data_IF_068617337646
#
_entry.id   IF_068617337646
#
_cell.length_a   1.000
_cell.length_b   1.000
_cell.length_c   1.000
_cell.angle_alpha   90.00
_cell.angle_beta   90.00
_cell.angle_gamma   90.00
#
_symmetry.space_group_name_H-M   'P 1'
#
loop_
_entity.id
_entity.type
_entity.pdbx_description
1 polymer ?
#
# COMPACT_ATOMS: atom_id res chain seq x y z
N UNK A 1 -2.48 -8.80 -0.59
CA UNK A 1 -3.03 -9.76 0.45
C UNK A 1 -1.65 -11.15 0.40
N UNK A 2 -1.28 -11.61 -0.84
CA UNK A 2 -0.35 -12.73 -0.79
C UNK A 2 0.61 -12.60 -0.14
N UNK A 3 1.39 -11.11 -0.26
CA UNK A 3 2.54 -11.13 -0.12
C UNK A 3 2.35 -10.84 1.38
N UNK A 4 1.58 -9.95 2.05
CA UNK A 4 1.38 -10.90 3.71
C UNK A 4 1.56 -12.03 3.89
N UNK A 5 1.08 -12.97 3.41
CA UNK A 5 0.82 -14.50 3.89
C UNK A 5 2.64 -14.71 3.65
N UNK A 6 3.12 -14.80 2.60
CA UNK A 6 4.53 -14.84 2.48
C UNK A 6 5.67 -14.73 3.44
N UNK A 7 5.20 -12.81 4.06
CA UNK A 7 6.30 -12.18 4.59
C UNK A 7 5.81 -13.10 6.18
N UNK A 8 4.73 -13.32 6.20
CA UNK A 8 4.28 -13.86 7.57
C UNK A 8 5.12 -14.97 7.77
N UNK A 9 5.05 -16.18 6.41
CA UNK A 9 5.92 -17.72 6.79
C UNK A 9 7.47 -17.28 6.88
N UNK A 10 7.97 -16.63 6.18
CA UNK A 10 9.58 -16.11 6.25
C UNK A 10 10.03 -15.72 7.69
N UNK A 11 9.06 -14.54 8.49
CA UNK A 11 8.96 -14.08 9.66
C UNK A 11 8.91 -15.23 10.85
N UNK A 12 7.88 -16.46 10.19
CA UNK A 12 7.99 -17.87 11.37
C UNK A 12 9.44 -18.31 11.23
N UNK A 13 10.01 -18.73 9.69
CA UNK A 13 10.66 -19.58 9.36
C UNK A 13 12.32 -18.83 9.85
N UNK A 14 12.44 -17.67 10.23
CA UNK A 14 13.45 -16.64 10.82
C UNK A 14 13.37 -16.63 12.40
N UNK A 15 11.98 -17.70 13.01
CA UNK A 15 11.87 -17.41 14.49
C UNK A 15 11.32 -16.16 15.00
N UNK A 16 10.98 -15.24 14.42
CA UNK A 16 10.76 -14.39 14.91
C UNK A 16 9.19 -13.90 15.59
N UNK A 17 8.37 -14.55 15.66
CA UNK A 17 7.52 -15.33 16.60
C UNK A 17 6.09 -14.83 15.78
N UNK A 18 5.00 -14.77 16.05
CA UNK A 18 3.79 -15.02 15.26
C UNK A 18 3.40 -12.99 15.27
N UNK A 19 3.43 -12.45 16.13
CA UNK A 19 3.29 -11.02 16.00
C UNK A 19 4.05 -10.15 15.21
N UNK A 20 5.76 -10.28 15.29
CA UNK A 20 6.74 -9.73 14.46
C UNK A 20 6.22 -10.25 13.22
N UNK A 21 6.30 -11.26 12.76
CA UNK A 21 5.94 -12.12 11.29
C UNK A 21 4.77 -11.52 10.83
N UNK A 22 3.47 -11.36 11.51
CA UNK A 22 2.42 -10.73 11.08
C UNK A 22 2.25 -9.59 10.32
N UNK A 23 3.42 -8.59 11.20
CA UNK A 23 3.68 -7.18 10.97
C UNK A 23 4.65 -7.16 10.20
N UNK A 24 5.83 -7.64 9.86
CA UNK A 24 6.83 -8.03 8.79
C UNK A 24 5.70 -8.60 7.23
N UNK A 25 4.98 -8.82 7.39
CA UNK A 25 4.12 -9.43 6.20
C UNK A 25 3.33 -7.99 5.48
N UNK A 26 2.99 -7.42 6.80
CA UNK A 26 1.86 -6.11 6.33
C UNK A 26 3.21 -5.15 5.72
N UNK A 27 4.24 -5.11 6.58
CA UNK A 27 4.96 -4.21 6.16
C UNK A 27 5.69 -4.58 4.92
N UNK A 28 6.51 -5.47 4.60
CA UNK A 28 6.42 -6.03 3.21
C UNK A 28 6.08 -5.85 1.73
N UNK A 29 4.63 -5.92 2.21
CA UNK A 29 3.67 -6.06 1.09
C UNK A 29 3.13 -4.42 0.55
N UNK A 30 4.06 -3.63 0.81
CA UNK A 30 3.39 -2.23 0.11
C UNK A 30 4.85 -1.66 -0.30
N UNK A 31 4.08 -1.71 -1.75
CA UNK A 31 5.43 -0.73 -2.68
C UNK A 31 4.90 0.75 -2.99
N UNK A 32 6.36 1.50 -2.82
CA UNK A 32 6.40 2.52 -2.95
C UNK A 32 5.83 3.76 -4.75
N UNK A 33 4.80 4.25 -4.16
CA UNK A 33 3.77 5.13 -5.00
C UNK A 33 5.06 6.59 -5.55
N UNK A 34 6.11 6.87 -4.32
CA UNK A 34 6.83 7.82 -4.57
C UNK A 34 8.35 7.31 -5.30
N UNK A 35 8.54 6.76 -5.10
CA UNK A 35 9.73 6.00 -5.72
C UNK A 35 9.21 5.72 -7.16
N UNK A 36 7.89 4.56 -7.56
CA UNK A 36 7.76 4.30 -8.52
C UNK A 36 7.70 5.73 -9.55
N UNK A 37 6.83 6.55 -9.06
CA UNK A 37 6.60 7.99 -10.03
C UNK A 37 8.05 8.33 -10.40
N UNK A 38 8.40 8.71 -9.28
CA UNK A 38 9.96 9.11 -9.83
C UNK A 38 11.02 8.69 -11.12
N UNK A 39 10.88 6.86 -10.37
CA UNK A 39 11.80 6.23 -11.57
C UNK A 39 10.64 5.90 -12.83
N UNK A 40 9.52 6.33 -13.18
CA UNK A 40 8.83 6.97 -14.73
C UNK A 40 9.50 7.94 -15.50
N UNK A 41 9.52 9.16 -14.60
CA UNK A 41 9.94 9.92 -14.70
C UNK A 41 11.54 9.87 -15.38
N UNK A 42 12.28 9.64 -14.28
CA UNK A 42 13.63 9.65 -14.64
C UNK A 42 13.94 8.68 -15.79
N UNK A 43 13.38 7.43 -16.23
CA UNK A 43 13.32 6.25 -17.30
C UNK A 43 12.24 7.06 -18.31
N UNK A 44 11.21 8.01 -18.48
CA UNK A 44 10.72 8.18 -19.40
C UNK A 44 9.23 7.34 -19.80
N UNK A 45 8.84 6.88 -18.80
CA UNK A 45 7.97 5.44 -19.01
C UNK A 45 6.44 5.89 -18.44
N UNK A 46 6.33 7.47 -18.36
CA UNK A 46 4.97 7.74 -18.22
C UNK A 46 3.70 7.16 -19.02
N UNK A 47 4.40 7.67 -20.19
CA UNK A 47 3.20 7.68 -21.19
C UNK A 47 2.85 5.69 -21.41
N UNK A 48 3.36 5.00 -21.08
CA UNK A 48 3.71 3.83 -21.26
C UNK A 48 1.96 2.46 -20.93
N UNK A 49 1.17 1.80 -21.83
CA UNK A 49 0.27 1.28 -21.10
C UNK A 49 0.81 0.92 -19.36
N UNK A 50 1.44 -0.41 -19.36
CA UNK A 50 1.74 -0.81 -18.05
C UNK A 50 1.77 0.10 -16.88
N UNK A 51 2.04 1.55 -17.04
CA UNK A 51 2.50 2.32 -15.94
C UNK A 51 0.60 2.63 -15.27
N UNK A 52 -0.27 2.99 -16.73
CA UNK A 52 -1.63 2.82 -15.39
C UNK A 52 -1.96 1.62 -14.47
N UNK A 53 -1.87 0.39 -14.93
CA UNK A 53 -2.18 -0.67 -14.46
C UNK A 53 -1.07 -0.76 -12.86
N UNK A 54 0.38 -0.37 -13.06
CA UNK A 54 0.92 -0.14 -11.95
C UNK A 54 0.51 1.08 -10.81
N UNK A 55 0.02 2.38 -11.03
CA UNK A 55 -0.86 2.97 -10.42
C UNK A 55 -1.93 2.36 -9.82
N UNK A 56 -2.92 1.52 -10.67
CA UNK A 56 -4.05 0.93 -9.74
C UNK A 56 -3.55 -0.17 -8.91
N UNK A 57 -2.34 -0.93 -8.93
CA UNK A 57 -2.49 -1.70 -7.83
C UNK A 57 -1.66 -1.00 -6.94
N UNK A 58 -0.74 0.08 -7.13
CA UNK A 58 -0.58 1.29 -6.24
C UNK A 58 -1.71 1.71 -5.01
N UNK A 59 -2.51 1.72 -5.53
CA UNK A 59 -3.79 3.15 -4.83
C UNK A 59 -4.44 1.69 -3.96
N UNK A 60 -4.58 0.55 -4.81
CA UNK A 60 -5.15 -0.90 -3.51
C UNK A 60 -4.06 -1.00 -2.75
N UNK A 61 -3.27 -1.34 -3.08
CA UNK A 61 -1.86 -1.51 -2.00
C UNK A 61 -2.08 -0.48 -0.74
N UNK A 62 -2.16 1.00 -1.27
CA UNK A 62 -2.19 2.35 -0.26
C UNK A 62 -3.38 2.44 0.43
N UNK A 63 -4.42 1.48 -0.21
CA UNK A 63 -6.06 1.39 0.49
C UNK A 63 -6.09 -0.03 1.65
N UNK A 64 -4.65 -0.77 1.20
CA UNK A 64 -4.77 -1.96 2.11
C UNK A 64 -3.58 -1.35 3.78
N UNK A 65 -3.27 -0.64 3.33
CA UNK A 65 -2.12 -0.47 3.95
C UNK A 65 -2.71 0.09 5.37
N UNK A 66 -3.55 1.54 4.80
CA UNK A 66 -4.36 2.03 5.91
C UNK A 66 -5.53 1.33 6.62
N UNK A 67 -6.01 -0.04 5.77
CA UNK A 67 -6.94 -0.75 6.53
C UNK A 67 -6.31 -1.74 7.70
N UNK A 68 -4.65 -1.91 6.97
CA UNK A 68 -3.92 -2.62 7.85
C UNK A 68 -3.53 -2.26 9.11
N UNK A 69 -3.23 -0.35 9.00
CA UNK A 69 -3.02 0.02 10.19
C UNK A 69 -4.04 0.44 11.46
N UNK A 70 -5.17 0.01 10.74
CA UNK A 70 -6.36 0.42 11.29
C UNK A 70 -6.75 -1.01 12.47
N UNK A 71 -6.28 -1.90 11.43
CA UNK A 71 -6.94 -3.54 11.95
C UNK A 71 -5.56 -3.70 13.07
N UNK A 72 -3.95 -3.02 12.92
CA UNK A 72 -3.31 -2.80 14.05
C UNK A 72 -3.58 -2.71 15.03
N UNK A 73 -4.20 -1.00 14.79
CA UNK A 73 -4.40 0.12 16.17
C UNK A 73 -5.57 -0.60 17.20
N UNK A 74 -6.62 -1.50 16.31
CA UNK A 74 -8.08 -1.49 16.79
C UNK A 74 -7.60 -2.92 17.46
N UNK A 75 -6.71 -3.85 17.27
CA UNK A 75 -6.34 -5.41 17.36
C UNK A 75 -5.37 -4.88 19.19
N UNK A 76 -4.22 -4.02 19.21
CA UNK A 76 -3.56 -3.83 20.22
C UNK A 76 -3.90 -3.13 21.06
N UNK A 77 -4.64 -2.21 20.87
CA UNK A 77 -5.04 -0.65 22.02
C UNK A 77 -6.10 -1.34 22.49
N UNK A 78 -6.44 -2.59 22.00
CA UNK A 78 -8.31 -2.96 23.17
C UNK A 78 -7.74 -4.35 24.11
N UNK A 79 -6.34 -4.43 24.12
CA UNK A 79 -5.72 -5.26 24.70
C UNK A 79 -6.66 -6.72 25.30
N UNK A 80 -7.92 -7.02 24.60
CA UNK A 80 -8.29 -8.45 24.64
C UNK A 80 -8.64 -8.83 23.12
N UNK A 81 -8.33 -10.06 23.07
CA UNK A 81 -8.51 -10.42 21.56
C UNK A 81 -9.60 -11.30 21.58
N UNK A 82 -10.73 -10.97 22.20
CA UNK A 82 -12.07 -11.74 22.09
C UNK A 82 -12.97 -10.96 20.48
N UNK A 83 -13.27 -11.98 19.95
CA UNK A 83 -13.49 -11.75 18.55
C UNK A 83 -14.39 -10.71 18.38
N UNK A 84 -15.47 -10.29 19.65
CA UNK A 84 -16.59 -9.05 19.45
C UNK A 84 -15.74 -7.78 19.89
N UNK A 85 -14.90 -7.85 20.16
CA UNK A 85 -14.30 -6.32 20.60
C UNK A 85 -13.48 -6.12 18.99
N UNK A 86 -12.39 -7.13 18.22
CA UNK A 86 -12.91 -6.77 16.81
C UNK A 86 -13.81 -6.83 15.99
N UNK A 87 -14.71 -7.27 16.07
CA UNK A 87 -15.86 -6.71 15.33
C UNK A 87 -16.45 -5.53 15.69
N UNK A 88 -16.56 -5.21 16.71
CA UNK A 88 -16.77 -3.93 17.31
C UNK A 88 -15.79 -2.55 17.04
N UNK A 89 -14.29 -2.91 16.58
CA UNK A 89 -13.16 -2.23 16.22
C UNK A 89 -13.55 -2.16 14.91
N UNK A 90 -13.69 -2.85 14.28
CA UNK A 90 -14.14 -3.42 12.41
C UNK A 90 -15.30 -2.50 12.43
N UNK A 91 -16.52 -2.75 13.33
CA UNK A 91 -17.43 -1.80 13.18
C UNK A 91 -17.48 -0.31 13.12
N UNK A 92 -16.63 -0.05 13.63
CA UNK A 92 -16.60 1.58 14.98
C UNK A 92 -15.54 2.04 13.74
N UNK A 93 -14.96 1.71 12.86
CA UNK A 93 -13.96 1.98 11.61
C UNK A 93 -14.60 2.53 10.43
N UNK A 94 -15.90 1.38 10.00
CA UNK A 94 -16.58 1.65 9.26
C UNK A 94 -17.77 2.67 9.61
N UNK A 95 -17.99 2.54 10.58
CA UNK A 95 -19.09 3.74 10.91
C UNK A 95 -18.22 5.14 10.82
N UNK A 96 -17.15 5.45 11.19
CA UNK A 96 -16.57 6.49 11.17
C UNK A 96 -16.09 6.84 10.25
N UNK A 97 -15.79 6.32 9.11
CA UNK A 97 -15.10 6.36 7.58
C UNK A 97 -16.69 6.79 6.82
N UNK A 98 -17.25 5.97 7.01
CA UNK A 98 -18.53 6.25 6.60
C UNK A 98 -19.22 8.33 7.50
N UNK A 99 -19.20 8.26 8.16
CA UNK A 99 -19.58 9.50 8.94
C UNK A 99 -18.59 10.47 8.41
N UNK A 100 -17.09 10.15 8.23
CA UNK A 100 -16.48 11.43 7.95
C UNK A 100 -16.73 11.48 6.37
N UNK A 101 -16.31 10.53 5.87
CA UNK A 101 -16.89 10.18 4.29
C UNK A 101 -18.00 11.85 4.05
N UNK A 102 -19.33 10.81 4.55
CA UNK A 102 -20.46 11.66 4.14
C UNK A 102 -20.48 13.18 4.42
N UNK A 103 -19.86 13.30 5.90
CA UNK A 103 -19.83 14.75 6.32
C UNK A 103 -18.90 15.83 5.38
N UNK A 104 -17.93 15.07 5.14
CA UNK A 104 -16.95 15.62 4.42
C UNK A 104 -17.29 16.15 3.37
N UNK A 105 -17.72 14.88 2.34
CA UNK A 105 -18.24 15.18 0.80
C UNK A 105 -19.50 16.37 0.50
N UNK A 106 -20.39 16.52 2.09
CA UNK A 106 -21.28 17.44 2.05
C UNK A 106 -21.38 18.69 2.47
N UNK A 107 -20.30 18.88 3.46
CA UNK A 107 -20.05 20.27 4.17
C UNK A 107 -18.58 20.97 3.26
N UNK A 108 -17.67 20.41 3.19
CA UNK A 108 -16.64 21.11 2.21
C UNK A 108 -16.75 21.74 1.01
N UNK A 109 -17.28 20.79 0.10
CA UNK A 109 -17.98 21.95 -0.89
C UNK A 109 -18.79 22.88 -0.89
N UNK A 110 -19.49 23.00 0.47
CA UNK A 110 -20.45 23.67 0.53
C UNK A 110 -20.07 25.28 1.44
N UNK A 111 -18.62 24.67 1.80
CA UNK A 111 -17.98 25.92 2.63
C UNK A 111 -16.69 26.33 1.57
N UNK A 112 -15.99 25.31 0.75
CA UNK A 112 -15.57 26.04 -0.55
C UNK A 112 -16.39 26.81 -1.42
N UNK A 113 -17.56 26.71 -2.01
CA UNK A 113 -18.75 27.76 -2.44
C UNK A 113 -18.90 28.96 -2.17
N UNK A 114 -18.47 28.70 -0.75
CA UNK A 114 -19.19 30.13 0.20
C UNK A 114 -17.96 31.01 0.54
N UNK A 115 -16.94 30.67 0.35
CA UNK A 115 -15.59 31.04 0.73
C UNK A 115 -15.04 31.35 -0.85
N UNK A 116 -15.53 31.07 -1.65
CA UNK A 116 -14.96 31.04 -2.80
C UNK A 116 -13.70 32.55 -3.66
N UNK A 117 -14.67 33.82 -2.71
CA UNK A 117 -14.46 35.07 -3.04
C UNK A 117 -13.20 35.44 -2.09
N UNK A 118 -13.01 34.60 -0.85
CA UNK A 118 -11.90 34.75 -0.07
C UNK A 118 -10.48 34.03 -0.40
N UNK A 119 -10.73 32.95 -0.90
CA UNK A 119 -9.51 32.31 -1.35
C UNK A 119 -8.63 32.52 -2.67
N UNK A 120 -7.59 32.90 -2.39
CA UNK A 120 -6.40 33.15 -3.31
C UNK A 120 -5.39 31.52 -3.10
N UNK A 121 -4.64 31.51 -3.94
CA UNK A 121 -4.49 30.43 -3.67
C UNK A 121 -3.40 29.77 -2.56
N UNK A 122 -2.88 31.00 -1.58
CA UNK A 122 -2.05 31.09 -0.29
C UNK A 122 -3.29 30.61 0.56
N UNK A 123 -4.46 31.35 0.87
CA UNK A 123 -5.77 31.02 1.61
C UNK A 123 -5.83 29.71 1.64
N UNK A 124 -6.38 29.27 0.32
CA UNK A 124 -6.75 28.06 -0.09
C UNK A 124 -5.73 26.69 0.79
N UNK A 125 -4.56 26.85 0.22
CA UNK A 125 -3.41 26.47 0.84
C UNK A 125 -3.24 26.40 2.42
N UNK A 126 -3.54 27.30 2.98
CA UNK A 126 -3.66 27.36 3.80
C UNK A 126 -4.72 26.40 5.07
N UNK A 127 -5.92 26.90 4.46
CA UNK A 127 -7.25 26.37 4.51
C UNK A 127 -7.13 24.37 4.73
N UNK A 128 -6.72 24.20 3.45
CA UNK A 128 -6.62 22.95 2.81
C UNK A 128 -5.84 21.85 4.02
N UNK A 129 -4.69 22.78 4.35
CA UNK A 129 -3.94 22.18 5.20
C UNK A 129 -3.81 21.83 6.76
N UNK A 130 -4.88 22.97 6.95
CA UNK A 130 -5.96 23.29 8.37
C UNK A 130 -6.86 22.25 8.70
N UNK A 131 -7.57 21.71 7.56
CA UNK A 131 -8.64 20.85 7.57
C UNK A 131 -7.92 19.35 7.62
N UNK A 132 -6.30 19.22 7.29
CA UNK A 132 -6.25 18.14 6.89
C UNK A 132 -5.27 17.57 8.18
N UNK A 133 -4.71 18.54 9.07
CA UNK A 133 -3.88 18.39 10.59
C UNK A 133 -5.31 18.34 11.64
N UNK A 134 -6.22 19.18 10.98
CA UNK A 134 -7.61 19.19 11.80
C UNK A 134 -8.19 17.49 12.13
N UNK A 135 -8.47 16.85 10.55
CA UNK A 135 -8.74 15.89 9.93
C UNK A 135 -7.86 14.50 11.19
N UNK A 136 -6.28 14.94 11.58
CA UNK A 136 -5.48 14.00 11.13
C UNK A 136 -5.83 14.12 13.31
N UNK A 137 -5.55 15.43 13.74
CA UNK A 137 -5.62 15.54 15.38
C UNK A 137 -7.02 14.51 15.83
N UNK A 138 -8.22 14.90 15.39
CA UNK A 138 -9.16 14.33 15.23
C UNK A 138 -9.45 12.60 15.20
N UNK A 139 -9.21 11.75 14.29
CA UNK A 139 -8.75 11.08 13.93
C UNK A 139 -7.86 9.97 15.58
N UNK A 140 -6.44 10.81 15.53
CA UNK A 140 -5.74 10.14 16.73
C UNK A 140 -6.65 10.29 17.91
N UNK A 141 -7.60 11.53 18.59
CA UNK A 141 -8.25 11.44 19.32
C UNK A 141 -9.22 10.39 19.73
N UNK A 142 -9.71 9.70 18.40
CA UNK A 142 -10.64 8.52 18.26
C UNK A 142 -9.66 7.12 18.62
N UNK A 143 -8.72 7.17 18.58
CA UNK A 143 -7.80 6.18 18.20
C UNK A 143 -7.40 5.86 17.25
N UNK A 144 -7.18 6.16 16.24
CA UNK A 144 -6.93 5.55 14.68
C UNK A 144 -5.47 6.35 14.49
N UNK A 145 -4.93 5.86 13.55
CA UNK A 145 -3.63 6.50 13.06
C UNK A 145 -3.85 8.12 12.15
N UNK A 146 -2.59 8.81 12.56
CA UNK A 146 -2.68 10.13 11.75
C UNK A 146 -2.33 9.91 10.10
N UNK A 147 -2.12 8.89 9.62
CA UNK A 147 -2.30 8.49 8.04
C UNK A 147 -3.29 8.76 7.91
N UNK A 148 -4.41 7.77 8.90
CA UNK A 148 -6.04 7.47 8.64
C UNK A 148 -6.49 9.25 7.90
N UNK A 149 -6.28 9.45 9.15
CA UNK A 149 -6.66 11.05 9.30
C UNK A 149 -6.51 11.69 7.92
N UNK A 150 -5.40 12.57 7.36
CA UNK A 150 -4.87 12.42 6.77
C UNK A 150 -5.34 11.86 5.20
N UNK A 151 -5.67 10.52 5.03
CA UNK A 151 -6.10 10.31 4.09
C UNK A 151 -7.36 10.16 3.53
N UNK A 152 -8.23 10.54 4.58
CA UNK A 152 -9.53 10.90 4.61
C UNK A 152 -10.03 12.31 4.51
N UNK A 153 -9.31 12.87 4.69
CA UNK A 153 -9.19 14.32 4.33
C UNK A 153 -8.90 14.57 2.98
N UNK A 154 -7.77 13.85 2.21
CA UNK A 154 -7.23 13.85 0.82
C UNK A 154 -8.42 13.37 0.22
N UNK A 155 -8.91 12.36 0.31
CA UNK A 155 -9.98 11.48 -0.24
C UNK A 155 -11.39 12.96 -0.40
N UNK A 156 -12.06 13.38 0.52
CA UNK A 156 -12.87 14.35 0.75
C UNK A 156 -12.11 15.29 -0.21
N UNK A 157 -11.14 16.29 -0.52
CA UNK A 157 -10.57 17.17 -1.11
C UNK A 157 -10.56 16.36 -2.98
N UNK A 158 -10.18 15.48 -2.77
CA UNK A 158 -10.47 14.79 -4.01
C UNK A 158 -11.59 15.00 -5.19
N UNK A 159 -12.81 14.93 -4.30
CA UNK A 159 -14.32 15.01 -4.63
C UNK A 159 -14.77 16.15 -4.78
N UNK A 160 -13.98 17.05 -4.55
CA UNK A 160 -14.22 18.86 -4.49
C UNK A 160 -13.74 19.33 -5.94
N UNK A 161 -14.62 20.52 -6.19
CA UNK A 161 -14.40 21.53 -7.79
C UNK A 161 -12.88 22.01 -7.57
N UNK A 162 -12.52 22.09 -6.55
CA UNK A 162 -10.98 23.06 -6.47
C UNK A 162 -10.04 21.56 -6.07
N UNK A 163 -9.89 20.22 -6.39
CA UNK A 163 -9.16 19.38 -6.25
C UNK A 163 -8.20 19.52 -6.98
N UNK A 164 -8.05 20.14 -8.34
CA UNK A 164 -7.07 19.61 -9.13
C UNK A 164 -5.78 21.31 -8.37
N UNK A 165 -6.66 22.71 -7.97
CA UNK A 165 -6.22 23.41 -7.89
C UNK A 165 -5.13 22.96 -6.00
N UNK A 166 -6.37 22.58 -5.03
CA UNK A 166 -5.56 22.19 -4.12
C UNK A 166 -4.43 21.01 -4.37
N UNK A 167 -4.49 20.55 -5.06
CA UNK A 167 -3.59 19.19 -5.62
C UNK A 167 -2.27 19.68 -5.99
N UNK A 168 -2.68 21.11 -6.69
CA UNK A 168 -1.58 21.92 -7.25
C UNK A 168 -0.16 22.51 -6.21
N UNK A 169 -1.44 22.84 -5.32
CA UNK A 169 -1.02 24.09 -4.26
C UNK A 169 -0.23 23.11 -3.06
N UNK A 170 -0.32 21.60 -2.65
CA UNK A 170 -0.53 21.02 -2.00
C UNK A 170 1.13 20.02 -2.25
N UNK A 171 1.54 20.04 -3.61
CA UNK A 171 2.89 19.15 -4.17
C UNK A 171 3.98 19.96 -3.56
N UNK A 172 3.87 21.17 -3.54
CA UNK A 172 5.44 21.22 -3.15
C UNK A 172 5.49 21.31 -1.84
N UNK A 173 5.13 21.28 -1.21
CA UNK A 173 5.12 20.69 0.54
C UNK A 173 5.31 19.37 0.55
N UNK A 174 4.33 18.32 -0.18
CA UNK A 174 4.48 16.99 -0.53
C UNK A 174 5.79 16.47 -0.57
N UNK A 175 6.72 16.85 -1.65
CA UNK A 175 7.76 17.01 -2.20
C UNK A 175 9.09 17.35 -1.38
N UNK A 176 8.55 18.31 -0.01
CA UNK A 176 10.19 18.99 0.96
C UNK A 176 10.00 17.92 2.18
N UNK A 177 8.65 17.81 2.15
CA UNK A 177 8.38 16.56 3.49
C UNK A 177 8.53 15.61 3.22
N UNK A 178 8.51 15.03 1.64
CA UNK A 178 9.04 13.76 1.26
C UNK A 178 10.03 13.82 1.51
N UNK A 179 10.94 14.26 0.74
CA UNK A 179 12.87 15.02 1.15
C UNK A 179 13.18 14.96 2.46
N UNK A 180 12.23 15.28 3.44
CA UNK A 180 12.86 15.46 4.67
C UNK A 180 12.79 14.21 5.31
N UNK A 181 11.89 13.41 5.29
CA UNK A 181 11.03 12.14 5.71
C UNK A 181 12.33 10.81 4.96
N UNK A 182 12.39 10.85 3.83
CA UNK A 182 13.17 10.20 3.42
C UNK A 182 14.61 10.18 4.03
N UNK A 183 15.18 11.65 4.22
CA UNK A 183 16.69 11.63 4.94
C UNK A 183 16.60 11.19 6.21
N UNK A 184 15.43 11.65 7.25
CA UNK A 184 15.39 11.30 8.53
C UNK A 184 15.26 9.49 8.37
N UNK A 185 14.70 8.93 7.70
CA UNK A 185 14.70 7.46 7.77
C UNK A 185 16.08 6.98 7.12
N UNK A 186 16.92 7.66 6.46
CA UNK A 186 18.30 7.13 6.02
C UNK A 186 19.31 7.40 6.95
N UNK A 187 19.01 8.45 8.19
CA UNK A 187 19.61 8.85 9.11
C UNK A 187 19.61 7.85 10.76
N UNK A 188 17.95 6.79 10.16
CA UNK A 188 18.20 5.64 11.16
C UNK A 188 18.47 4.73 10.57
N UNK A 189 19.34 4.37 9.64
CA UNK A 189 20.03 3.41 9.36
C UNK A 189 21.39 3.13 10.49
N UNK A 190 21.43 2.20 10.62
CA UNK A 190 22.54 1.83 12.27
C UNK A 190 23.29 0.58 11.31
N UNK A 191 24.79 0.75 11.18
CA UNK A 191 25.25 0.02 10.19
C UNK A 191 25.80 -1.01 11.22
N UNK A 192 25.79 -0.90 12.43
CA UNK A 192 25.83 -2.02 13.94
C UNK A 192 24.55 -2.73 13.01
N UNK A 193 23.38 -2.61 13.36
CA UNK A 193 22.00 -3.52 12.77
C UNK A 193 22.46 -4.24 11.55
N UNK A 194 22.45 -3.52 10.60
CA UNK A 194 22.89 -4.04 9.52
C UNK A 194 23.65 -5.30 9.24
N UNK A 195 25.28 -4.85 9.72
CA UNK A 195 25.68 -6.19 10.51
C UNK A 195 25.75 -7.32 11.23
N UNK A 196 25.03 -7.15 12.30
CA UNK A 196 24.04 -7.77 13.11
C UNK A 196 23.14 -8.69 12.39
N UNK A 197 22.57 -8.03 11.91
CA UNK A 197 21.07 -8.73 11.00
C UNK A 197 21.26 -8.92 9.54
N UNK A 198 22.50 -8.93 8.80
CA UNK A 198 23.03 -9.16 7.57
C UNK A 198 22.06 -10.40 6.93
N UNK A 199 21.82 -11.51 7.19
CA UNK A 199 21.52 -12.88 6.39
C UNK A 199 19.67 -12.24 6.53
N UNK A 200 19.26 -12.15 7.59
CA UNK A 200 17.61 -11.53 7.61
C UNK A 200 17.65 -10.65 6.84
N UNK A 201 18.24 -9.39 6.69
CA UNK A 201 18.01 -8.57 5.69
C UNK A 201 17.89 -9.02 4.42
N UNK A 202 19.35 -9.96 3.99
CA UNK A 202 19.53 -10.58 2.56
C UNK A 202 18.15 -11.11 2.45
N UNK A 203 17.98 -12.06 2.96
CA UNK A 203 16.88 -12.87 3.42
C UNK A 203 15.60 -12.51 2.54
N UNK A 204 15.14 -11.35 3.41
CA UNK A 204 14.02 -9.98 3.24
C UNK A 204 14.04 -9.35 1.89
N UNK A 205 15.59 -9.07 1.94
CA UNK A 205 15.28 -8.05 0.27
C UNK A 205 14.92 -9.64 -0.80
N UNK A 206 15.97 -10.67 -0.72
CA UNK A 206 15.30 -11.27 -1.70
C UNK A 206 13.96 -11.54 -1.62
N UNK A 207 13.10 -12.13 -0.74
CA UNK A 207 11.89 -12.17 -0.52
C UNK A 207 10.81 -11.26 -1.16
N UNK A 208 11.32 -9.35 -1.10
CA UNK A 208 10.44 -8.73 -1.52
C UNK A 208 10.62 -8.71 -2.51
N UNK A 209 12.28 -8.67 -3.91
CA UNK A 209 12.01 -8.68 -4.86
C UNK A 209 11.50 -9.55 -5.62
N UNK A 210 12.16 -11.30 -5.09
CA UNK A 210 11.59 -12.07 -5.78
C UNK A 210 9.52 -12.57 -5.88
N UNK A 211 9.33 -12.23 -4.24
CA UNK A 211 7.96 -12.46 -4.17
C UNK A 211 7.01 -11.52 -4.61
N UNK A 212 7.45 -9.75 -4.62
CA UNK A 212 6.47 -8.95 -5.05
C UNK A 212 6.50 -9.40 -6.89
N UNK A 213 7.54 -9.94 -7.28
CA UNK A 213 7.45 -10.19 -8.86
C UNK A 213 6.40 -11.52 -9.56
N UNK A 214 6.92 -12.16 -8.57
CA UNK A 214 6.12 -13.34 -8.90
C UNK A 214 4.71 -14.01 -8.27
N UNK A 215 4.03 -12.92 -7.52
CA UNK A 215 3.05 -12.76 -6.82
C UNK A 215 2.02 -11.51 -7.88
N UNK A 216 2.98 -10.77 -8.09
CA UNK A 216 2.87 -10.01 -9.04
C UNK A 216 2.06 -10.12 -10.55
N UNK A 217 3.19 -10.99 -10.67
CA UNK A 217 2.62 -11.82 -12.30
C UNK A 217 2.06 -12.73 -12.32
N UNK A 218 1.46 -13.53 -11.09
CA UNK A 218 0.36 -14.46 -10.63
C UNK A 218 -0.93 -13.75 -10.83
N UNK A 219 -1.10 -12.56 -10.12
CA UNK A 219 -2.27 -11.78 -10.27
C UNK A 219 -2.82 -11.03 -11.55
N UNK A 220 -1.57 -10.59 -12.14
CA UNK A 220 -1.75 -10.15 -13.04
C UNK A 220 -1.89 -11.04 -14.69
N UNK A 221 -1.42 -11.93 -14.61
CA UNK A 221 -2.07 -13.17 -15.39
C UNK A 221 -3.72 -13.44 -15.06
N UNK A 222 -3.74 -13.95 -14.01
CA UNK A 222 -5.11 -14.27 -13.59
C UNK A 222 -6.32 -13.20 -13.87
N UNK A 223 -5.66 -11.66 -13.74
CA UNK A 223 -6.53 -10.78 -13.89
C UNK A 223 -6.69 -10.42 -15.52
N UNK A 224 -6.28 -11.49 -16.30
CA UNK A 224 -5.86 -11.52 -17.72
C UNK A 224 -5.37 -10.18 -18.46
N UNK A 225 -4.49 -10.11 -17.70
CA UNK A 225 -3.38 -8.88 -18.59
C UNK A 225 -2.48 -9.82 -19.47
N UNK A 226 -1.94 -9.20 -20.42
CA UNK A 226 -0.64 -10.08 -21.20
C UNK A 226 0.49 -10.09 -21.08
N UNK A 227 1.03 -10.91 -21.39
CA UNK A 227 2.61 -11.36 -20.77
C UNK A 227 3.70 -10.16 -20.56
N UNK A 228 3.77 -9.39 -21.64
CA UNK A 228 4.43 -8.20 -21.79
C UNK A 228 4.22 -7.37 -20.35
N UNK A 229 3.09 -6.86 -20.58
CA UNK A 229 2.55 -5.37 -19.86
C UNK A 229 2.68 -6.15 -18.03
N UNK A 230 2.12 -7.63 -18.33
CA UNK A 230 2.36 -8.29 -16.57
C UNK A 230 3.81 -8.49 -16.23
N UNK A 231 5.00 -8.64 -17.06
CA UNK A 231 6.47 -8.72 -16.81
C UNK A 231 6.77 -7.26 -16.34
N UNK A 232 6.45 -5.96 -17.10
CA UNK A 232 6.65 -4.75 -16.96
C UNK A 232 6.10 -4.01 -15.86
N UNK A 233 5.04 -4.66 -15.00
CA UNK A 233 3.63 -3.76 -14.20
C UNK A 233 4.71 -5.03 -13.24
N UNK A 234 4.92 -5.84 -13.18
CA UNK A 234 5.34 -7.12 -11.72
C UNK A 234 6.89 -6.78 -11.27
N UNK A 235 7.69 -5.89 -12.30
CA UNK A 235 9.05 -5.70 -12.46
C UNK A 235 9.63 -4.04 -11.41
N UNK A 236 8.25 -3.55 -11.52
CA UNK A 236 7.99 -2.30 -10.99
C UNK A 236 7.88 -2.24 -9.60
N UNK A 237 7.37 -3.27 -8.65
CA UNK A 237 6.66 -3.52 -7.62
C UNK A 237 7.72 -3.79 -6.68
N UNK A 238 9.21 -3.67 -6.47
CA UNK A 238 9.89 -4.77 -6.01
C UNK A 238 10.54 -3.68 -4.68
N UNK A 239 9.69 -2.53 -4.77
CA UNK A 239 10.27 -1.96 -3.26
C UNK A 239 9.89 -2.26 -2.14
N UNK A 240 10.07 -1.61 -1.41
CA UNK A 240 9.11 -1.13 0.19
C UNK A 240 8.90 -0.22 0.33
N UNK A 241 7.73 0.62 0.72
CA UNK A 241 6.93 1.54 0.41
C UNK A 241 7.27 2.43 1.80
N UNK A 242 7.16 3.49 1.72
CA UNK A 242 6.67 4.69 3.19
C UNK A 242 5.63 3.69 4.11
N UNK A 243 4.47 3.37 3.73
CA UNK A 243 3.47 2.90 4.56
C UNK A 243 4.18 2.02 5.32
N UNK A 244 5.27 0.43 5.12
CA UNK A 244 5.76 0.06 6.13
C UNK A 244 6.74 0.49 7.42
N UNK A 245 7.24 2.17 7.02
CA UNK A 245 8.19 2.31 8.03
C UNK A 245 6.37 2.84 8.72
N UNK A 246 5.49 3.68 8.62
CA UNK A 246 4.52 3.73 9.46
C UNK A 246 4.18 2.26 10.48
N UNK A 247 3.68 1.35 9.55
CA UNK A 247 3.43 -0.24 10.20
C UNK A 247 4.31 0.13 11.39
N UNK A 248 5.77 -0.23 10.93
CA UNK A 248 6.79 -0.19 12.11
C UNK A 248 6.70 0.61 12.90
N UNK A 249 6.62 2.33 12.53
CA UNK A 249 6.77 2.70 14.22
C UNK A 249 5.43 2.83 15.12
N UNK A 250 4.28 2.49 14.33
CA UNK A 250 3.46 1.94 14.84
C UNK A 250 3.41 1.00 15.81
N UNK A 251 3.47 -0.46 15.23
CA UNK A 251 3.92 -1.84 15.80
C UNK A 251 5.49 -1.22 17.19
N UNK A 252 5.97 -0.49 16.87
CA UNK A 252 7.22 0.32 18.26
C UNK A 252 6.43 0.82 18.99
N UNK A 253 5.53 2.11 19.12
CA UNK A 253 4.67 3.18 19.73
C UNK A 253 3.95 2.39 20.38
N UNK A 254 3.28 1.35 19.75
CA UNK A 254 2.52 0.47 20.83
C UNK A 254 2.91 -1.14 21.49
N UNK A 255 4.15 -1.25 21.30
CA UNK A 255 5.01 -1.82 21.96
C UNK A 255 4.99 -3.68 21.77
N UNK A 256 4.68 -3.69 20.05
CA UNK A 256 3.82 -4.97 19.31
C UNK A 256 5.09 -5.47 18.58
N UNK A 257 6.12 -4.72 18.30
CA UNK A 257 7.31 -5.23 17.76
C UNK A 257 8.90 -4.93 18.82
N UNK A 258 9.51 -6.37 18.24
CA UNK A 258 10.71 -6.09 18.88
C UNK A 258 11.95 -5.00 18.01
N UNK A 259 12.54 -4.19 19.17
CA UNK A 259 13.23 -2.84 18.49
C UNK A 259 14.25 -3.11 17.41
N UNK A 260 14.73 -4.42 17.10
CA UNK A 260 15.41 -4.34 15.60
C UNK A 260 14.67 -4.73 14.67
N UNK A 261 13.50 -4.63 14.67
CA UNK A 261 12.58 -5.09 13.50
C UNK A 261 12.52 -3.63 12.82
N UNK A 262 12.24 -2.98 13.35
CA UNK A 262 12.14 -0.97 12.49
C UNK A 262 13.58 -0.95 11.95
N UNK A 263 14.77 -1.17 12.43
CA UNK A 263 16.23 -0.71 11.54
C UNK A 263 16.35 -1.96 10.56
N UNK A 264 15.69 -3.04 11.08
CA UNK A 264 15.77 -3.79 9.58
C UNK A 264 15.09 -4.21 8.33
N UNK A 265 13.83 -3.35 9.02
CA UNK A 265 13.06 -2.40 7.20
C UNK A 265 13.21 -1.50 7.02
N UNK A 266 14.00 -1.10 7.49
CA UNK A 266 14.61 0.26 7.25
C UNK A 266 15.64 0.19 6.15
N UNK A 267 16.19 -0.77 6.69
CA UNK A 267 17.72 -1.17 5.71
C UNK A 267 17.23 -1.93 4.54
N UNK A 268 16.33 -3.11 4.58
CA UNK A 268 15.92 -3.48 3.31
C UNK A 268 15.01 -2.78 2.47
N UNK A 269 14.50 -1.85 3.28
CA UNK A 269 13.57 -0.55 1.94
C UNK A 269 14.86 -0.26 1.53
N UNK A 270 15.91 0.71 1.81
CA UNK A 270 16.76 1.72 1.16
C UNK A 270 17.36 0.80 0.37
N UNK A 271 18.03 -0.78 0.39
CA UNK A 271 18.69 -1.35 -0.51
C UNK A 271 17.45 -1.87 -1.56
N UNK A 272 16.27 -2.27 -1.25
CA UNK A 272 15.26 -2.80 -2.16
C UNK A 272 14.61 -0.81 -3.25
N UNK A 273 14.58 -0.32 -2.89
CA UNK A 273 14.64 1.21 -3.18
C UNK A 273 15.53 1.46 -4.41
N UNK A 274 17.15 1.43 -4.21
CA UNK A 274 18.18 1.73 -4.57
C UNK A 274 18.09 0.35 -5.67
N UNK A 275 17.93 -0.85 -5.84
CA UNK A 275 17.65 -2.06 -6.61
C UNK A 275 16.87 -2.17 -7.88
N UNK A 276 15.65 -1.35 -7.45
CA UNK A 276 14.49 -1.06 -7.62
C UNK A 276 14.76 -0.49 -9.20
N UNK A 277 15.26 0.62 -9.63
CA UNK A 277 15.23 0.82 -11.14
C UNK A 277 16.50 -0.29 -12.17
N UNK A 278 17.69 -0.76 -11.79
CA UNK A 278 18.17 -1.95 -11.87
C UNK A 278 16.87 -3.31 -12.66
N UNK A 279 15.80 -3.49 -11.62
CA UNK A 279 15.29 -4.60 -11.80
C UNK A 279 14.04 -4.03 -12.86
N UNK A 280 13.83 -2.86 -12.81
CA UNK A 280 13.01 -2.27 -13.60
C UNK A 280 13.42 -2.66 -15.35
N UNK A 281 14.36 -2.03 -15.40
CA UNK A 281 15.47 -2.65 -16.52
C UNK A 281 15.69 -3.66 -17.44
N UNK A 282 15.30 -4.99 -16.31
CA UNK A 282 15.47 -5.86 -16.49
C UNK A 282 14.41 -6.85 -17.57
N UNK A 283 12.98 -5.64 -16.94
CA UNK A 283 11.89 -6.38 -17.44
C UNK A 283 11.49 -6.56 -18.96
N UNK A 284 12.46 -5.66 -19.48
CA UNK A 284 12.05 -6.11 -21.34
C UNK A 284 13.36 -7.58 -21.61
N UNK A 285 14.60 -7.65 -20.81
CA UNK A 285 15.32 -8.77 -21.42
C UNK A 285 14.02 -9.88 -21.03
N UNK A 286 13.95 -10.02 -19.58
CA UNK A 286 13.22 -10.98 -19.23
C UNK A 286 11.96 -11.67 -19.55
N UNK A 287 11.05 -10.14 -20.62
CA UNK A 287 9.76 -10.70 -21.35
C UNK A 287 10.51 -11.33 -22.82
N UNK A 288 11.37 -10.74 -23.36
CA UNK A 288 12.06 -11.12 -24.54
C UNK A 288 12.54 -12.84 -24.34
N UNK A 289 13.49 -13.22 -23.22
CA UNK A 289 13.68 -14.44 -22.82
C UNK A 289 12.79 -15.79 -22.59
N UNK A 290 11.31 -15.41 -22.10
CA UNK A 290 10.73 -15.81 -21.78
C UNK A 290 9.52 -16.00 -23.30
N UNK A 291 9.12 -15.08 -24.26
CA UNK A 291 8.41 -15.12 -24.79
C UNK A 291 9.28 -15.69 -26.30
N UNK A 292 10.68 -15.95 -26.05
CA UNK A 292 11.35 -17.41 -26.93
C UNK A 292 10.79 -18.70 -26.89
N UNK A 293 11.01 -18.77 -25.52
CA UNK A 293 10.94 -20.13 -24.75
C UNK A 293 9.16 -20.55 -24.50
N UNK A 294 8.51 -19.94 -24.20
CA UNK A 294 7.35 -20.56 -23.99
C UNK A 294 6.62 -21.03 -25.35
N UNK A 295 5.81 -21.75 -25.49
CA UNK A 295 5.31 -22.13 -26.93
C UNK A 295 4.01 -21.69 -27.21
N UNK A 296 3.97 -21.70 -28.71
CA UNK A 296 3.27 -21.00 -29.56
C UNK A 296 1.56 -20.82 -29.05
N UNK A 297 1.12 -22.20 -28.30
CA UNK A 297 -0.21 -22.81 -27.94
C UNK A 297 -0.27 -21.29 -26.90
N UNK A 298 0.66 -21.33 -26.11
CA UNK A 298 0.87 -20.37 -24.63
C UNK A 298 0.63 -18.97 -24.87
N UNK A 299 1.88 -18.53 -25.83
CA UNK A 299 1.65 -17.31 -26.20
C UNK A 299 0.02 -16.66 -26.91
N UNK A 300 -0.23 -16.76 -27.38
CA UNK A 300 -1.77 -17.07 -28.26
C UNK A 300 -2.75 -16.99 -27.10
N UNK A 301 -2.89 -18.05 -25.77
CA UNK A 301 -3.75 -17.96 -24.81
C UNK A 301 -3.06 -16.84 -24.51
N UNK A 302 -2.08 -16.42 -23.95
CA UNK A 302 -1.63 -15.08 -22.98
C UNK A 302 -2.15 -13.40 -23.85
N UNK A 303 -2.17 -13.55 -25.06
CA UNK A 303 -1.99 -12.12 -25.74
C UNK A 303 -3.75 -12.13 -26.24
N UNK A 304 -4.41 -13.20 -26.49
CA UNK A 304 -5.89 -13.32 -26.48
C UNK A 304 -6.39 -12.69 -25.10
N UNK A 305 -6.08 -13.52 -24.05
CA UNK A 305 -7.10 -13.03 -22.83
C UNK A 305 -7.14 -11.35 -22.78
N UNK A 306 -6.13 -10.69 -23.16
CA UNK A 306 -6.11 -9.40 -23.26
C UNK A 306 -7.27 -8.53 -23.89
N UNK A 307 -7.57 -9.15 -25.15
CA UNK A 307 -8.65 -8.73 -26.29
C UNK A 307 -9.86 -9.31 -25.88
N UNK A 308 -10.25 -10.02 -25.19
CA UNK A 308 -11.50 -10.72 -25.07
C UNK A 308 -12.58 -9.91 -23.80
N UNK A 309 -11.61 -8.78 -23.46
CA UNK A 309 -12.50 -8.42 -21.97
C UNK A 309 -12.19 -6.84 -22.40
N UNK A 310 -11.26 -6.24 -23.61
CA UNK A 310 -11.77 -4.94 -24.82
C UNK A 310 -13.29 -4.74 -25.16
N UNK A 311 -13.81 -5.81 -25.78
CA UNK A 311 -14.69 -5.93 -26.50
C UNK A 311 -15.86 -6.34 -25.44
N UNK A 312 -16.28 -5.97 -24.52
CA UNK A 312 -17.47 -6.13 -23.46
C UNK A 312 -17.35 -5.10 -22.99
N UNK A 313 -16.12 -3.81 -23.03
CA UNK A 313 -16.35 -2.42 -22.25
C UNK A 313 -17.36 -1.61 -22.02
N UNK A 314 -19.01 -2.13 -22.99
CA UNK A 314 -19.80 -0.93 -22.56
C UNK A 314 -20.76 -1.12 -21.68
N UNK A 315 -20.17 -1.80 -20.72
CA UNK A 315 -21.55 -1.83 -19.01
C UNK A 315 -20.91 -1.98 -17.94
N UNK A 316 -19.27 -0.62 -17.78
CA UNK A 316 -18.32 -0.57 -17.61
C UNK A 316 -18.46 -0.27 -15.77
N UNK A 317 -19.66 0.39 -15.60
CA UNK A 317 -20.01 0.79 -14.58
C UNK A 317 -20.11 -0.38 -13.02
N UNK A 318 -21.59 -0.86 -13.75
CA UNK A 318 -21.92 -2.08 -12.28
C UNK A 318 -21.06 -3.45 -12.43
N UNK A 319 -20.47 -3.39 -14.07
CA UNK A 319 -19.28 -4.37 -13.38
C UNK A 319 -18.47 -4.56 -12.91
N UNK A 320 -17.48 -2.97 -12.88
CA UNK A 320 -16.45 -2.71 -12.02
C UNK A 320 -16.89 -2.81 -10.42
N UNK A 321 -18.04 -2.25 -10.22
CA UNK A 321 -18.55 -1.85 -8.77
C UNK A 321 -18.73 -3.52 -8.27
N UNK A 322 -19.24 -4.43 -9.20
CA UNK A 322 -19.64 -5.27 -8.62
C UNK A 322 -18.12 -6.46 -8.49
N UNK A 323 -16.92 -6.32 -9.38
CA UNK A 323 -16.16 -6.87 -9.25
C UNK A 323 -15.19 -6.12 -8.25
N UNK A 324 -15.21 -4.82 -8.19
CA UNK A 324 -14.37 -4.66 -6.66
C UNK A 324 -15.12 -4.97 -4.87
N UNK A 325 -16.22 -5.40 -5.20
CA UNK A 325 -17.02 -5.57 -4.28
C UNK A 325 -17.01 -6.88 -3.83
N UNK A 326 -16.63 -8.05 -5.12
CA UNK A 326 -16.53 -9.22 -4.92
C UNK A 326 -15.02 -9.39 -4.25
N UNK A 327 -14.33 -8.82 -5.18
CA UNK A 327 -12.47 -8.68 -4.71
C UNK A 327 -12.29 -8.12 -3.24
N UNK A 328 -13.21 -6.95 -2.82
CA UNK A 328 -13.02 -6.63 -1.48
C UNK A 328 -14.01 -7.57 -0.49
N UNK A 329 -14.89 -7.95 -1.09
CA UNK A 329 -15.55 -9.35 -0.07
C UNK A 329 -14.68 -10.54 0.15
N UNK A 330 -13.82 -11.19 -1.01
CA UNK A 330 -12.81 -11.71 -1.07
C UNK A 330 -12.14 -12.01 -0.22
N UNK A 331 -11.58 -10.75 -0.61
CA UNK A 331 -9.82 -10.64 0.60
C UNK A 331 -10.21 -10.35 1.77
N UNK A 332 -11.50 -9.38 2.28
CA UNK A 332 -11.82 -9.25 3.36
C UNK A 332 -12.16 -10.59 3.91
N UNK A 333 -13.01 -11.92 3.51
CA UNK A 333 -13.10 -12.92 3.75
C UNK A 333 -11.78 -13.64 4.03
N UNK A 334 -10.72 -13.72 3.09
CA UNK A 334 -9.84 -14.71 3.41
C UNK A 334 -8.92 -13.99 4.38
N UNK A 335 -8.87 -12.33 4.76
CA UNK A 335 -8.10 -12.03 5.41
C UNK A 335 -8.42 -12.41 7.29
N UNK A 336 -10.04 -12.29 7.18
CA UNK A 336 -10.07 -13.14 8.47
C UNK A 336 -10.31 -14.29 8.54
N UNK A 337 -10.33 -15.22 7.35
CA UNK A 337 -10.02 -16.38 8.03
C UNK A 337 -8.90 -16.96 8.21
N UNK A 338 -7.99 -16.26 7.73
CA UNK A 338 -6.40 -16.71 7.86
C UNK A 338 -6.42 -15.73 9.22
N UNK A 339 -7.08 -14.90 9.61
CA UNK A 339 -6.92 -14.45 11.24
C UNK A 339 -7.68 -15.38 12.08
N UNK A 340 -8.90 -15.96 11.89
CA UNK A 340 -9.57 -17.12 12.51
C UNK A 340 -8.67 -18.08 12.58
N UNK A 341 -7.85 -18.52 11.82
CA UNK A 341 -7.13 -19.75 11.51
C UNK A 341 -5.83 -19.79 12.52
N UNK A 342 -5.52 -18.61 12.32
CA UNK A 342 -4.35 -18.29 12.61
C UNK A 342 -4.59 -18.27 14.54
N UNK A 343 -5.60 -17.48 15.06
CA UNK A 343 -6.37 -17.64 16.39
C UNK A 343 -6.60 -18.73 17.51
N UNK A 344 -7.32 -19.41 16.29
CA UNK A 344 -8.00 -20.84 16.42
C UNK A 344 -7.36 -22.09 17.02
N UNK A 345 -6.15 -22.34 16.02
CA UNK A 345 -5.47 -23.84 15.73
C UNK A 345 -3.79 -23.00 16.13
N UNK A 346 -3.32 -22.28 15.91
CA UNK A 346 -2.24 -22.00 16.41
C UNK A 346 -2.03 -21.50 18.01
N UNK A 347 -2.72 -20.46 18.24
CA UNK A 347 -3.15 -20.72 19.92
C UNK A 347 -2.74 -21.61 20.79
N UNK A 348 -3.23 -22.89 20.62
CA UNK A 348 -2.93 -24.28 21.21
C UNK A 348 -1.88 -24.84 20.96
N UNK A 349 -1.10 -24.17 20.13
CA UNK A 349 0.25 -25.42 19.76
C UNK A 349 1.74 -24.60 20.55
N UNK A 350 1.51 -23.38 21.71
CA UNK A 350 2.16 -22.70 21.97
C UNK A 350 1.39 -22.03 23.44
#
# INVERSE_FOLDING_TARGET
TFMIVLGFFVGMAMGWGMTNSFLLGGMISMSSTAIIIKAFDDMGLKSQKFTKIVFGILIVEDLIAILLMVLISTIFVGKSFEGKELLFGVFKLVFFLVVWMISGIYFIPIILRKAKRFFNDETLLVFALGLCFGMVLFAMKVGFSSALGAFVMGSIFAETLEAERIEKLVLPMKDIFGAIFFVSVGMMVDFDVILEYTLPILILVVTVVIGQISLAIIGLLLSGQNLKTTIQSSFCLTQIGEFAFIIAMLGANLGIIDEFIYPVIVAVSVITIFVTPYVMKLSDPVYEFLNRKLPESWKAQLENRGKWKADKAENVWNTLLLQIAKIVAVYSILSIAVLFLSLNYLKPLV
#
